data_IF_138015575215
#
_entry.id   IF_138015575215
#
_cell.length_a   1.000
_cell.length_b   1.000
_cell.length_c   1.000
_cell.angle_alpha   90.00
_cell.angle_beta   90.00
_cell.angle_gamma   90.00
#
_symmetry.space_group_name_H-M   'P 1'
#
loop_
_entity.id
_entity.type
_entity.pdbx_description
1 polymer ?
#
# COMPACT_ATOMS: atom_id res chain seq x y z
N UNK A 1 1.61 -42.45 64.54
CA UNK A 1 2.72 -41.60 64.33
C UNK A 1 3.84 -42.48 63.35
N UNK A 2 4.66 -42.16 62.38
CA UNK A 2 5.61 -42.31 61.24
C UNK A 2 5.65 -43.21 60.84
N UNK A 3 5.36 -43.24 59.22
CA UNK A 3 6.29 -43.51 58.29
C UNK A 3 6.40 -44.41 57.96
N UNK A 4 6.05 -44.73 56.23
CA UNK A 4 6.76 -45.90 55.58
C UNK A 4 6.61 -44.48 54.19
N UNK A 5 8.40 -44.66 54.01
CA UNK A 5 8.49 -43.90 51.93
C UNK A 5 8.11 -44.94 51.39
N UNK A 6 7.21 -44.39 50.29
CA UNK A 6 6.77 -44.88 49.01
C UNK A 6 8.14 -43.84 48.21
N UNK A 7 9.67 -45.16 47.85
CA UNK A 7 10.08 -45.02 46.72
C UNK A 7 9.48 -45.56 45.34
N UNK A 8 9.25 -44.81 44.08
CA UNK A 8 9.74 -45.69 42.98
C UNK A 8 9.48 -44.50 42.04
N UNK A 9 10.78 -44.56 40.92
CA UNK A 9 11.22 -44.89 39.99
C UNK A 9 10.56 -43.50 38.80
N UNK A 10 11.48 -43.04 39.11
CA UNK A 10 12.42 -42.05 37.60
C UNK A 10 11.27 -42.62 36.32
N UNK A 11 10.81 -41.65 35.25
CA UNK A 11 10.93 -42.29 33.74
C UNK A 11 11.42 -40.47 33.73
N UNK A 12 11.78 -40.29 32.77
CA UNK A 12 12.48 -39.03 32.10
C UNK A 12 11.49 -38.76 30.99
N UNK A 13 10.77 -37.57 31.09
CA UNK A 13 10.01 -37.43 30.09
C UNK A 13 10.86 -36.17 29.35
N UNK A 14 11.81 -37.03 28.14
CA UNK A 14 12.21 -35.94 27.14
C UNK A 14 11.58 -35.68 25.90
N UNK A 15 11.58 -34.32 26.17
CA UNK A 15 10.88 -33.61 25.04
C UNK A 15 11.01 -33.77 23.71
N UNK A 16 10.76 -34.38 22.56
CA UNK A 16 11.22 -34.53 21.27
C UNK A 16 10.91 -33.11 20.77
N UNK A 17 12.01 -32.29 20.34
CA UNK A 17 11.88 -31.19 19.61
C UNK A 17 10.97 -31.77 18.57
N UNK A 18 9.32 -30.97 18.54
CA UNK A 18 8.62 -30.97 16.96
C UNK A 18 8.76 -30.26 16.08
N UNK A 19 9.95 -30.40 15.58
CA UNK A 19 10.85 -29.65 14.53
C UNK A 19 10.06 -30.04 13.09
N UNK A 20 8.90 -29.22 13.06
CA UNK A 20 8.01 -30.29 11.65
C UNK A 20 7.70 -28.31 11.12
N UNK A 21 8.61 -27.70 10.94
CA UNK A 21 8.53 -26.31 10.02
C UNK A 21 7.64 -27.05 8.40
N UNK A 22 6.14 -26.87 8.52
CA UNK A 22 5.11 -27.45 7.46
C UNK A 22 5.90 -27.18 5.90
N UNK A 23 6.18 -27.99 4.71
CA UNK A 23 6.95 -27.68 4.09
C UNK A 23 5.95 -26.42 3.31
N UNK A 24 6.45 -25.17 3.20
CA UNK A 24 5.97 -24.34 2.28
C UNK A 24 6.28 -24.20 0.91
N UNK A 25 4.87 -24.96 0.13
CA UNK A 25 5.06 -25.24 -0.85
C UNK A 25 4.52 -24.14 -2.26
N UNK A 26 5.53 -23.45 -2.70
CA UNK A 26 5.12 -22.50 -3.38
C UNK A 26 4.24 -22.39 -4.19
N UNK A 27 2.86 -21.47 -3.59
CA UNK A 27 1.50 -21.73 -4.37
C UNK A 27 2.08 -20.67 -5.57
N UNK A 28 2.00 -21.68 -6.60
CA UNK A 28 2.36 -21.11 -7.91
C UNK A 28 1.19 -20.17 -8.49
N UNK A 29 1.27 -18.90 -8.30
CA UNK A 29 0.01 -18.29 -8.67
C UNK A 29 0.84 -17.00 -10.13
N UNK A 30 0.07 -18.01 -11.23
CA UNK A 30 0.23 -17.37 -12.61
C UNK A 30 -0.49 -15.74 -12.85
N UNK A 31 0.05 -15.11 -12.81
CA UNK A 31 -0.24 -13.65 -13.08
C UNK A 31 0.21 -13.50 -14.59
N UNK A 32 -0.74 -13.18 -15.17
CA UNK A 32 -0.69 -13.10 -16.79
C UNK A 32 -0.15 -11.28 -16.49
N UNK A 33 1.03 -11.16 -17.37
CA UNK A 33 1.63 -9.75 -17.76
C UNK A 33 0.45 -9.11 -18.20
N UNK A 34 0.48 -7.78 -18.45
CA UNK A 34 -0.07 -6.80 -19.04
C UNK A 34 0.69 -7.06 -20.87
N UNK A 35 -0.62 -7.17 -22.06
CA UNK A 35 0.13 -7.18 -23.15
C UNK A 35 1.31 -5.91 -23.40
N UNK A 36 2.15 -6.54 -24.49
CA UNK A 36 3.63 -5.42 -24.68
C UNK A 36 3.13 -4.10 -24.83
N UNK A 37 2.34 -3.98 -25.95
CA UNK A 37 1.36 -2.66 -26.02
C UNK A 37 0.30 -1.63 -25.14
N UNK A 38 0.28 -2.58 -23.84
CA UNK A 38 -0.56 -1.88 -23.08
C UNK A 38 0.01 -0.68 -22.25
N UNK A 39 -0.72 0.49 -22.51
CA UNK A 39 -0.67 1.70 -21.98
C UNK A 39 -1.86 2.17 -21.20
N UNK A 40 -1.44 1.77 -19.53
CA UNK A 40 -2.94 2.52 -18.95
C UNK A 40 -2.73 3.94 -18.90
N UNK A 41 -2.00 4.22 -18.73
CA UNK A 41 -1.83 5.92 -18.30
C UNK A 41 -2.75 7.14 -19.85
N UNK A 42 -2.13 6.66 -20.93
CA UNK A 42 -2.88 6.83 -22.15
C UNK A 42 -4.51 6.58 -22.62
N UNK A 43 -4.52 5.14 -22.13
CA UNK A 43 -6.40 4.87 -21.80
C UNK A 43 -7.06 5.46 -21.38
N UNK A 44 -6.86 6.42 -19.44
CA UNK A 44 -7.06 7.37 -18.61
C UNK A 44 -7.30 8.48 -19.17
N UNK A 45 -6.31 8.99 -20.05
CA UNK A 45 -5.38 10.79 -19.63
C UNK A 45 -6.36 11.64 -20.47
N UNK A 46 -7.24 10.96 -21.35
CA UNK A 46 -8.15 11.92 -21.49
C UNK A 46 -9.37 12.29 -21.00
N UNK A 47 -10.02 11.32 -20.21
CA UNK A 47 -10.59 11.26 -19.33
C UNK A 47 -10.68 11.77 -17.67
N UNK A 48 -9.08 11.60 -17.55
CA UNK A 48 -8.37 12.17 -16.04
C UNK A 48 -8.55 13.41 -16.46
N UNK A 49 -8.02 14.25 -17.36
CA UNK A 49 -7.78 15.65 -18.19
C UNK A 49 -9.05 16.27 -18.18
N UNK A 50 -10.29 15.55 -18.59
CA UNK A 50 -11.80 16.43 -18.79
C UNK A 50 -11.87 16.71 -17.58
N UNK A 51 -11.81 15.73 -16.39
CA UNK A 51 -12.66 15.68 -14.94
C UNK A 51 -12.01 16.69 -14.64
N UNK A 52 -10.80 16.58 -14.38
CA UNK A 52 -9.49 17.96 -13.73
C UNK A 52 -9.93 19.12 -14.24
N UNK A 53 -9.72 19.26 -15.30
CA UNK A 53 -10.64 20.18 -15.88
C UNK A 53 -12.28 21.47 -15.51
N UNK A 54 -13.05 20.55 -14.96
CA UNK A 54 -14.46 20.62 -14.85
C UNK A 54 -13.98 20.81 -13.00
N UNK A 55 -12.94 20.39 -12.46
CA UNK A 55 -13.68 20.56 -10.87
C UNK A 55 -12.19 21.27 -10.40
N UNK A 56 -11.12 21.32 -10.82
CA UNK A 56 -9.95 21.47 -10.78
C UNK A 56 -8.87 22.47 -11.80
N UNK A 57 -9.30 23.12 -12.38
CA UNK A 57 -8.99 23.56 -13.65
C UNK A 57 -7.77 24.29 -13.67
N UNK A 58 -7.00 25.06 -11.96
CA UNK A 58 -5.62 25.35 -11.44
C UNK A 58 -5.02 23.88 -11.86
N UNK A 59 -5.20 23.04 -11.49
CA UNK A 59 -3.77 21.90 -11.92
C UNK A 59 -4.30 20.96 -12.97
N UNK A 60 -4.66 21.37 -14.16
CA UNK A 60 -4.87 21.51 -15.53
C UNK A 60 -3.72 21.63 -16.47
N UNK A 61 -2.79 22.22 -16.13
CA UNK A 61 -1.10 22.47 -16.83
C UNK A 61 -0.54 21.05 -16.43
N UNK A 62 -0.90 20.50 -15.31
CA UNK A 62 -0.38 19.17 -14.98
C UNK A 62 -0.96 17.68 -15.41
N UNK A 63 -2.38 17.40 -15.34
CA UNK A 63 -2.61 16.73 -16.48
C UNK A 63 -2.37 16.79 -17.90
N UNK A 64 -2.36 18.33 -18.85
CA UNK A 64 -1.69 18.67 -19.71
C UNK A 64 -0.03 17.78 -19.83
N UNK A 65 0.94 17.90 -18.97
CA UNK A 65 2.13 17.37 -19.09
C UNK A 65 2.17 16.12 -18.69
N UNK A 66 1.27 15.76 -17.64
CA UNK A 66 1.23 13.76 -17.70
C UNK A 66 1.34 13.72 -16.12
N UNK A 67 2.17 15.00 -15.44
CA UNK A 67 2.58 14.73 -14.12
C UNK A 67 1.35 14.59 -13.41
N UNK A 68 -0.03 14.75 -13.47
CA UNK A 68 -1.19 14.53 -13.09
C UNK A 68 -2.22 13.79 -13.34
N UNK A 69 -2.74 12.48 -12.61
CA UNK A 69 -3.64 11.83 -13.51
C UNK A 69 -4.90 11.40 -12.17
N UNK A 70 -5.97 11.96 -12.59
CA UNK A 70 -7.25 11.28 -12.07
C UNK A 70 -7.52 10.38 -12.22
N UNK A 71 -7.76 8.92 -11.23
CA UNK A 71 -8.62 7.76 -11.37
C UNK A 71 -9.78 7.60 -10.47
N UNK A 72 -10.82 7.37 -11.05
CA UNK A 72 -12.42 6.99 -10.47
C UNK A 72 -12.65 5.43 -9.97
N UNK A 73 -13.22 4.97 -8.67
CA UNK A 73 -13.42 4.24 -8.38
C UNK A 73 -14.33 3.07 -9.49
N UNK A 74 -15.45 3.86 -9.94
CA UNK A 74 -16.42 3.26 -11.14
C UNK A 74 -15.62 3.05 -12.10
N UNK A 75 -14.71 3.27 -12.57
CA UNK A 75 -13.87 2.83 -13.49
C UNK A 75 -13.77 0.79 -13.67
N UNK A 76 -12.93 0.73 -12.61
CA UNK A 76 -12.57 -0.26 -12.29
C UNK A 76 -13.97 -1.77 -11.45
N UNK A 77 -15.17 -1.61 -11.60
CA UNK A 77 -16.04 -2.52 -11.49
C UNK A 77 -16.47 -2.74 -10.06
N UNK A 78 -17.72 -3.69 -9.76
CA UNK A 78 -18.07 -3.39 -8.73
C UNK A 78 -16.77 -4.31 -7.24
N UNK A 79 -16.53 -3.56 -5.72
CA UNK A 79 -15.60 -4.16 -5.04
C UNK A 79 -16.17 -5.79 -5.42
N UNK A 80 -14.92 -6.70 -5.06
CA UNK A 80 -16.07 -8.26 -4.35
C UNK A 80 -16.57 -8.21 -3.34
N UNK A 81 -17.37 -9.02 -3.00
CA UNK A 81 -17.98 -8.90 -1.47
C UNK A 81 -17.39 -9.81 -0.54
N UNK A 82 -15.79 -9.86 -0.73
CA UNK A 82 -15.52 -10.66 0.19
C UNK A 82 -14.62 -9.49 0.63
N UNK A 83 -14.03 -8.54 0.68
CA UNK A 83 -13.33 -7.31 0.89
C UNK A 83 -14.26 -5.88 0.97
N UNK A 84 -15.47 -6.65 1.62
CA UNK A 84 -16.05 -5.39 2.81
C UNK A 84 -15.83 -4.26 3.91
N UNK A 85 -14.36 -4.90 4.63
CA UNK A 85 -13.50 -3.98 4.87
C UNK A 85 -12.93 -3.19 5.11
N UNK A 86 -12.74 -3.18 3.34
CA UNK A 86 -11.63 -2.18 2.27
C UNK A 86 -13.16 -1.83 1.66
N UNK A 87 -13.06 0.13 2.60
CA UNK A 87 -13.52 0.98 1.56
C UNK A 87 -12.49 1.61 0.77
N UNK A 88 -12.34 1.20 -1.10
CA UNK A 88 -12.31 2.10 -2.10
C UNK A 88 -11.99 3.32 -1.82
N UNK A 89 -11.50 4.24 -1.86
CA UNK A 89 -11.31 6.04 -2.20
C UNK A 89 -12.92 6.02 -3.71
N UNK A 90 -12.72 6.72 -3.37
CA UNK A 90 -13.94 7.51 -4.69
C UNK A 90 -13.29 7.80 -6.13
N UNK A 91 -11.63 8.12 -5.35
CA UNK A 91 -10.92 9.04 -6.67
C UNK A 91 -9.80 8.77 -5.92
N UNK A 92 -8.09 8.52 -6.77
CA UNK A 92 -7.25 8.50 -6.71
C UNK A 92 -6.55 9.66 -7.54
N UNK A 93 -5.69 10.40 -6.68
CA UNK A 93 -4.80 11.05 -7.30
C UNK A 93 -3.78 10.86 -7.17
N UNK A 94 -2.92 10.64 -8.38
CA UNK A 94 -1.92 9.97 -8.93
C UNK A 94 -0.64 11.52 -9.60
N UNK A 95 0.08 11.82 -8.68
CA UNK A 95 1.04 12.63 -8.11
C UNK A 95 2.62 12.17 -9.58
N UNK A 96 3.34 12.32 -10.47
CA UNK A 96 3.98 11.56 -10.99
C UNK A 96 5.60 12.36 -10.41
N UNK A 97 6.57 12.09 -9.84
CA UNK A 97 7.21 12.57 -9.33
C UNK A 97 8.73 12.01 -9.53
N UNK A 98 9.63 12.90 -9.26
CA UNK A 98 11.23 12.88 -9.78
C UNK A 98 11.82 13.23 -8.33
N UNK A 99 13.32 11.94 -8.41
CA UNK A 99 13.66 11.91 -6.85
C UNK A 99 14.50 13.25 -6.76
N UNK A 100 14.85 14.07 -7.50
CA UNK A 100 15.54 15.64 -7.09
C UNK A 100 15.02 16.51 -8.01
N UNK A 101 13.54 16.59 -8.07
CA UNK A 101 13.42 17.53 -8.94
C UNK A 101 12.61 18.77 -7.34
N UNK A 102 12.48 19.50 -7.21
CA UNK A 102 12.53 20.98 -6.93
C UNK A 102 10.78 20.97 -7.06
N UNK A 103 10.73 21.05 -8.26
CA UNK A 103 9.45 21.34 -8.78
C UNK A 103 8.15 20.04 -8.46
N UNK A 104 9.05 18.79 -8.61
CA UNK A 104 7.79 17.82 -7.91
C UNK A 104 7.10 18.12 -6.58
N UNK A 105 8.21 19.00 -5.57
CA UNK A 105 7.83 18.80 -4.37
C UNK A 105 6.70 20.32 -4.59
N UNK A 106 7.07 21.36 -5.07
CA UNK A 106 6.21 22.41 -5.58
C UNK A 106 4.86 21.81 -5.89
N UNK A 107 4.49 21.20 -7.02
CA UNK A 107 3.56 20.24 -7.57
C UNK A 107 2.84 19.65 -6.79
N UNK A 108 3.61 18.77 -5.63
CA UNK A 108 2.90 17.99 -4.74
C UNK A 108 1.97 18.58 -3.96
N UNK A 109 2.73 19.61 -3.20
CA UNK A 109 1.92 20.92 -2.53
C UNK A 109 1.24 21.05 -3.17
N UNK A 110 1.28 22.14 -4.10
CA UNK A 110 -0.23 22.61 -4.96
C UNK A 110 -1.24 21.88 -4.72
N UNK A 111 -1.13 20.10 -5.32
CA UNK A 111 -2.39 19.18 -5.80
C UNK A 111 -2.60 19.16 -4.25
N UNK A 112 -2.37 18.54 -2.74
CA UNK A 112 -2.55 18.71 -1.48
C UNK A 112 -3.31 19.97 -0.68
N UNK A 113 -2.80 21.10 -1.27
CA UNK A 113 -3.48 22.34 -1.01
C UNK A 113 -4.73 22.62 -1.35
N UNK A 114 -5.07 21.94 -2.86
CA UNK A 114 -6.09 22.21 -3.74
C UNK A 114 -6.98 21.49 -3.29
N UNK A 115 -6.67 19.77 -3.58
CA UNK A 115 -7.78 18.74 -3.24
C UNK A 115 -7.77 18.31 -2.00
N UNK A 116 -7.36 19.03 -0.83
CA UNK A 116 -7.33 18.30 0.07
C UNK A 116 -7.52 16.80 0.66
N UNK A 117 -7.06 16.09 0.26
CA UNK A 117 -7.95 14.74 0.35
C UNK A 117 -7.48 14.43 1.43
N UNK A 118 -8.03 12.97 1.85
CA UNK A 118 -8.26 12.63 3.02
C UNK A 118 -7.09 11.87 3.75
N UNK A 119 -6.42 11.42 2.72
CA UNK A 119 -5.05 10.33 2.50
C UNK A 119 -3.96 10.61 1.49
N UNK A 120 -2.87 10.82 2.40
CA UNK A 120 -1.89 10.84 1.44
C UNK A 120 -0.79 9.66 1.49
N UNK A 121 -0.70 9.16 0.36
CA UNK A 121 0.29 7.74 0.38
C UNK A 121 1.83 8.05 -0.59
N UNK A 122 2.58 8.05 -0.47
CA UNK A 122 4.09 8.27 -0.82
C UNK A 122 4.55 6.65 -1.21
N UNK A 123 4.68 6.33 -2.31
CA UNK A 123 5.62 5.61 -2.76
C UNK A 123 7.44 5.86 -2.64
N UNK A 124 7.83 5.05 -1.82
CA UNK A 124 9.69 5.43 -1.84
C UNK A 124 9.77 4.36 -3.06
N UNK A 125 11.25 5.38 -3.23
CA UNK A 125 12.06 3.97 -4.25
C UNK A 125 13.01 3.04 -3.04
N UNK A 126 13.34 2.09 -3.49
CA UNK A 126 14.24 1.28 -2.77
C UNK A 126 15.13 1.87 -1.95
N UNK A 127 15.92 2.81 -1.85
CA UNK A 127 17.07 3.47 -1.71
C UNK A 127 16.67 4.50 -0.29
N UNK A 128 15.00 5.06 -0.13
CA UNK A 128 14.87 5.95 0.69
C UNK A 128 13.95 5.17 1.70
N UNK A 129 13.69 3.48 1.28
CA UNK A 129 12.73 2.53 2.57
C UNK A 129 14.15 3.28 4.09
N UNK A 130 15.32 3.01 3.30
CA UNK A 130 15.86 3.31 4.92
C UNK A 130 16.05 4.23 5.52
N UNK A 131 15.60 5.89 5.39
CA UNK A 131 15.66 6.94 5.79
C UNK A 131 14.21 7.51 6.94
N UNK A 132 13.52 6.71 6.31
CA UNK A 132 11.80 6.52 7.29
C UNK A 132 12.09 5.60 8.70
N UNK A 133 13.05 5.71 9.36
CA UNK A 133 13.24 4.93 10.66
C UNK A 133 11.78 6.14 11.90
N UNK A 134 10.44 6.18 11.45
CA UNK A 134 9.63 6.39 12.73
C UNK A 134 10.64 6.04 13.58
N UNK A 135 11.16 7.22 14.79
CA UNK A 135 10.84 7.09 16.00
C UNK A 135 9.62 6.47 16.54
N UNK A 136 9.97 5.49 17.24
CA UNK A 136 8.80 4.34 17.86
C UNK A 136 7.77 5.53 18.54
N UNK A 137 6.95 6.00 17.82
CA UNK A 137 5.55 6.44 18.87
C UNK A 137 5.35 5.96 19.88
N UNK A 138 5.95 5.35 20.99
CA UNK A 138 5.88 5.58 22.87
C UNK A 138 5.43 6.37 22.88
N UNK A 139 4.34 7.00 22.95
CA UNK A 139 3.94 7.86 23.44
C UNK A 139 1.99 7.39 23.75
N UNK A 140 1.78 6.77 24.51
CA UNK A 140 0.55 6.23 25.48
C UNK A 140 -0.14 7.64 24.87
N UNK A 141 -1.36 7.80 24.14
CA UNK A 141 -2.51 8.77 24.48
C UNK A 141 -2.74 8.76 25.81
N UNK A 142 -2.97 10.04 26.60
CA UNK A 142 -3.55 10.52 28.06
C UNK A 142 -4.52 11.14 28.01
#
# INVERSE_FOLDING_TARGET
MKFLLNSLTFFPFTPKPLDSKPPFRPIKVSVQTPPPDFDFRNEIASDSRAAISRTFPELLDLADNGTLILLHKQSFGPVPSWRKEFVEPEAIWLVGTSHISPESASDVERVVRTVKPDNVAVELCRSRKVGFNFPSLTTPCR
#
